data_IF_219058172715
#
_entry.id   IF_219058172715
#
_cell.length_a   1.000
_cell.length_b   1.000
_cell.length_c   1.000
_cell.angle_alpha   90.00
_cell.angle_beta   90.00
_cell.angle_gamma   90.00
#
_symmetry.space_group_name_H-M   'P 1'
#
loop_
_entity.id
_entity.type
_entity.pdbx_description
1 polymer ?
#
# COMPACT_ATOMS: atom_id res chain seq x y z
N UNK A 1 -10.15 -8.28 26.66
CA UNK A 1 -10.08 -7.27 25.79
C UNK A 1 -9.23 -6.04 26.74
N UNK A 2 -8.50 -5.47 25.67
CA UNK A 2 -7.49 -4.78 26.12
C UNK A 2 -6.52 -4.09 24.88
N UNK A 3 -7.34 -4.09 24.18
CA UNK A 3 -6.06 -3.31 22.71
C UNK A 3 -6.84 -2.07 22.82
N UNK A 4 -8.05 -1.39 23.09
CA UNK A 4 -8.22 -0.08 22.82
C UNK A 4 -7.85 1.46 23.33
N UNK A 5 -6.95 1.15 23.87
CA UNK A 5 -6.25 2.38 24.31
C UNK A 5 -4.34 2.32 24.41
N UNK A 6 -4.06 2.32 23.59
CA UNK A 6 -2.75 3.03 23.38
C UNK A 6 -2.76 4.08 22.03
N UNK A 7 -2.70 5.28 21.00
CA UNK A 7 -2.55 5.35 19.99
C UNK A 7 -0.98 6.43 20.00
N UNK A 8 -0.32 6.49 21.20
CA UNK A 8 0.96 7.16 21.11
C UNK A 8 2.15 6.38 21.41
N UNK A 9 1.63 4.84 21.28
CA UNK A 9 3.30 3.79 21.01
C UNK A 9 3.24 2.91 19.59
N UNK A 10 2.47 3.65 18.58
CA UNK A 10 1.85 3.01 17.66
C UNK A 10 3.57 3.35 16.40
N UNK A 11 4.22 2.47 15.95
CA UNK A 11 5.26 2.56 15.25
C UNK A 11 4.50 3.55 13.85
N UNK A 12 5.66 4.29 13.66
CA UNK A 12 5.76 4.98 12.14
C UNK A 12 5.09 4.23 10.81
N UNK A 13 4.07 4.93 10.22
CA UNK A 13 3.56 4.10 9.39
C UNK A 13 4.55 3.46 7.86
N UNK A 14 5.80 4.49 8.16
CA UNK A 14 7.06 4.55 7.07
C UNK A 14 7.27 2.72 7.54
N UNK A 15 7.68 2.41 8.97
CA UNK A 15 8.04 1.35 9.20
C UNK A 15 7.22 0.63 9.33
N UNK A 16 5.74 0.56 8.85
CA UNK A 16 5.37 -1.03 9.04
C UNK A 16 5.25 -1.56 7.50
N UNK A 17 5.30 -2.85 7.40
CA UNK A 17 4.99 -3.71 6.35
C UNK A 17 3.49 -3.51 5.56
N UNK A 18 3.17 -3.96 4.05
CA UNK A 18 1.70 -3.72 3.69
C UNK A 18 1.13 -4.55 4.42
N UNK A 19 1.25 -5.53 5.12
CA UNK A 19 0.29 -6.30 5.60
C UNK A 19 -0.30 -5.56 7.56
N UNK A 20 0.82 -5.36 7.64
CA UNK A 20 0.55 -4.64 9.13
C UNK A 20 -0.34 -3.10 8.93
N UNK A 21 0.53 -2.45 8.04
CA UNK A 21 -0.67 -1.21 7.51
C UNK A 21 -1.58 -1.54 7.56
N UNK A 22 -2.33 -2.44 6.42
CA UNK A 22 -3.81 -3.12 6.38
C UNK A 22 -4.38 -3.36 7.39
N UNK A 23 -3.73 -4.42 8.00
CA UNK A 23 -4.57 -5.23 9.47
C UNK A 23 -4.82 -3.74 10.34
N UNK A 24 -3.82 -2.22 10.72
CA UNK A 24 -4.18 -1.52 11.29
C UNK A 24 -5.20 -0.69 11.08
N UNK A 25 -5.40 -0.58 9.50
CA UNK A 25 -6.66 0.24 8.92
C UNK A 25 -7.51 -0.65 9.48
N UNK A 26 -8.00 -1.69 9.20
CA UNK A 26 -8.86 -2.79 9.03
C UNK A 26 -9.30 -2.46 10.60
N UNK A 27 -8.10 -2.43 11.75
CA UNK A 27 -8.83 -2.76 13.31
C UNK A 27 -9.09 -1.23 13.18
N UNK A 28 -8.99 -0.21 12.21
CA UNK A 28 -9.21 1.55 12.45
C UNK A 28 -10.50 1.51 12.77
N UNK A 29 -10.98 1.25 11.55
CA UNK A 29 -12.69 0.85 10.71
C UNK A 29 -13.35 0.13 11.76
N UNK A 30 -12.74 -1.10 12.35
CA UNK A 30 -13.92 -1.37 12.91
C UNK A 30 -14.44 -1.10 14.59
N UNK A 31 -13.51 0.01 14.91
CA UNK A 31 -13.45 0.70 16.22
C UNK A 31 -13.82 1.72 15.86
N UNK A 32 -13.72 2.43 14.70
CA UNK A 32 -14.99 3.48 14.20
C UNK A 32 -15.89 3.07 14.07
N UNK A 33 -16.19 2.40 13.84
CA UNK A 33 -17.73 1.67 12.99
C UNK A 33 -18.84 1.44 14.43
N UNK A 34 -18.23 0.73 15.64
CA UNK A 34 -18.48 0.24 16.65
C UNK A 34 -19.12 1.50 17.70
N UNK A 35 -18.65 2.80 17.30
CA UNK A 35 -19.29 3.92 17.92
C UNK A 35 -18.85 4.05 19.40
N UNK A 36 -18.43 3.68 19.92
CA UNK A 36 -17.44 3.44 21.32
C UNK A 36 -16.62 4.16 21.69
N UNK A 37 -16.08 4.84 20.70
CA UNK A 37 -14.77 6.06 21.02
C UNK A 37 -15.39 7.02 21.44
N UNK A 38 -14.74 8.08 22.26
CA UNK A 38 -14.93 9.52 22.34
C UNK A 38 -14.28 10.24 21.42
N UNK A 39 -14.80 11.46 21.12
CA UNK A 39 -15.12 12.21 20.05
C UNK A 39 -13.55 12.56 19.63
N UNK A 40 -11.97 12.99 20.64
CA UNK A 40 -10.74 12.82 20.70
C UNK A 40 -10.57 11.94 19.95
N UNK A 41 -10.70 10.38 20.78
CA UNK A 41 -9.77 9.58 20.37
C UNK A 41 -10.60 9.05 18.54
N UNK A 42 -11.71 9.12 18.63
CA UNK A 42 -12.14 9.20 17.43
C UNK A 42 -11.43 9.99 15.96
N UNK A 43 -11.12 11.35 16.19
CA UNK A 43 -10.38 11.82 15.61
C UNK A 43 -9.00 11.21 15.19
N UNK A 44 -8.59 11.07 16.64
CA UNK A 44 -6.84 10.76 16.17
C UNK A 44 -6.83 9.24 15.49
N UNK A 45 -8.37 8.25 15.40
CA UNK A 45 -8.15 6.80 14.95
C UNK A 45 -8.26 7.51 13.64
N UNK A 46 -9.08 8.54 13.18
CA UNK A 46 -9.26 9.01 11.55
C UNK A 46 -8.16 9.42 10.78
N UNK A 47 -7.68 10.40 11.72
CA UNK A 47 -6.20 11.08 10.95
C UNK A 47 -4.99 9.64 10.90
N UNK A 48 -4.88 8.73 12.19
CA UNK A 48 -4.20 7.05 11.55
C UNK A 48 -4.32 6.63 10.23
N UNK A 49 -5.49 6.42 10.31
CA UNK A 49 -6.49 6.03 8.91
C UNK A 49 -6.38 6.75 7.63
N UNK A 50 -6.15 7.73 7.78
CA UNK A 50 -5.93 8.44 6.59
C UNK A 50 -4.49 8.63 5.94
N UNK A 51 -3.85 8.46 7.23
CA UNK A 51 -1.82 8.12 7.21
C UNK A 51 -2.14 6.65 6.62
N UNK A 52 -2.58 5.71 6.94
CA UNK A 52 -2.13 3.99 6.81
C UNK A 52 -3.17 4.19 5.41
N UNK A 53 -3.89 4.76 4.52
CA UNK A 53 -4.76 4.57 3.17
C UNK A 53 -3.30 5.29 2.41
N UNK A 54 -3.13 6.18 2.74
CA UNK A 54 -2.25 7.26 1.71
C UNK A 54 -0.89 6.43 1.39
N UNK A 55 -0.20 5.98 2.25
CA UNK A 55 0.97 4.69 2.36
C UNK A 55 0.48 3.52 1.48
N UNK A 56 -0.58 3.04 1.64
CA UNK A 56 -1.29 1.54 0.91
C UNK A 56 -1.41 2.01 -0.78
N UNK A 57 -1.74 2.74 -0.68
CA UNK A 57 -2.29 3.52 -2.14
C UNK A 57 -0.84 4.15 -3.03
N UNK A 58 0.43 4.84 -2.04
CA UNK A 58 1.72 5.02 -2.86
C UNK A 58 2.24 3.63 -2.73
N UNK A 59 2.04 2.84 -1.77
CA UNK A 59 2.77 1.31 -2.14
C UNK A 59 2.30 0.47 -3.63
N UNK A 60 0.71 0.55 -3.42
CA UNK A 60 0.29 -0.15 -4.72
C UNK A 60 0.28 0.52 -5.83
N UNK A 61 0.45 2.00 -6.02
CA UNK A 61 0.70 2.33 -7.76
C UNK A 61 2.04 2.17 -7.77
N UNK A 62 3.16 2.34 -7.17
CA UNK A 62 4.83 1.36 -7.01
C UNK A 62 4.86 0.35 -7.42
N UNK A 63 3.94 -0.78 -7.15
CA UNK A 63 4.09 -1.84 -7.46
C UNK A 63 3.22 -2.16 -8.81
N UNK A 64 2.35 -1.59 -9.55
CA UNK A 64 1.49 -0.96 -10.51
C UNK A 64 2.51 -1.01 -11.25
N UNK A 65 3.10 0.23 -11.24
CA UNK A 65 4.30 0.75 -12.14
C UNK A 65 5.33 0.00 -12.26
N UNK A 66 6.14 -1.04 -11.12
CA UNK A 66 6.60 -2.11 -11.73
C UNK A 66 6.69 -2.99 -12.19
N UNK A 67 5.40 -3.47 -12.34
CA UNK A 67 4.84 -5.09 -13.04
C UNK A 67 4.66 -4.07 -14.63
N UNK A 68 4.13 -2.73 -14.58
CA UNK A 68 3.86 -2.76 -16.40
C UNK A 68 5.50 -2.16 -16.46
N UNK A 69 6.82 -2.08 -16.03
CA UNK A 69 7.82 -1.95 -16.43
C UNK A 69 8.36 -2.98 -16.80
N UNK A 70 8.08 -3.82 -15.84
CA UNK A 70 8.54 -5.83 -16.70
C UNK A 70 7.53 -6.55 -17.26
N UNK A 71 6.41 -5.58 -17.50
CA UNK A 71 5.61 -6.17 -18.67
C UNK A 71 6.11 -5.78 -20.14
N UNK A 72 6.15 -4.43 -20.07
CA UNK A 72 7.29 -3.59 -21.64
C UNK A 72 8.16 -4.20 -21.80
N UNK A 73 9.39 -4.94 -20.52
CA UNK A 73 10.63 -5.57 -21.21
C UNK A 73 10.74 -6.89 -21.46
N UNK A 74 9.47 -7.31 -21.35
CA UNK A 74 9.32 -9.08 -21.53
C UNK A 74 8.96 -8.58 -23.14
N UNK A 75 7.90 -7.52 -23.16
CA UNK A 75 7.54 -7.60 -25.00
C UNK A 75 8.30 -7.20 -25.53
N UNK A 76 9.39 -6.27 -24.89
CA UNK A 76 10.91 -5.91 -26.04
C UNK A 76 12.05 -7.02 -25.85
N UNK A 77 11.35 -8.21 -25.80
CA UNK A 77 12.26 -9.41 -26.73
C UNK A 77 12.31 -9.47 -27.75
N UNK A 78 13.46 -8.89 -28.79
CA UNK A 78 13.14 -8.45 -30.08
C UNK A 78 12.91 -10.31 -30.83
N UNK A 79 11.76 -9.99 -31.19
CA UNK A 79 11.80 -11.00 -33.02
C UNK A 79 13.27 -10.65 -33.33
N UNK A 80 14.48 -11.23 -33.64
CA UNK A 80 15.01 -11.81 -33.83
C UNK A 80 15.07 -11.12 -35.54
N UNK A 81 15.63 -9.91 -35.89
CA UNK A 81 16.53 -9.75 -37.29
C UNK A 81 16.86 -10.78 -37.36
N UNK A 82 16.38 -12.03 -38.67
CA UNK A 82 16.73 -12.25 -39.20
C UNK A 82 17.09 -11.95 -40.64
N UNK A 83 18.41 -11.33 -40.86
CA UNK A 83 19.53 -11.52 -41.19
C UNK A 83 19.01 -10.60 -42.83
N UNK A 84 19.36 -9.62 -43.50
CA UNK A 84 20.10 -9.55 -44.38
C UNK A 84 20.53 -10.46 -45.68
N UNK A 85 19.58 -10.70 -46.35
CA UNK A 85 20.56 -11.86 -47.42
C UNK A 85 20.30 -10.57 -48.71
N UNK A 86 20.60 -9.19 -48.53
CA UNK A 86 21.22 -8.98 -49.71
C UNK A 86 22.57 -9.64 -50.43
N UNK A 87 22.01 -10.75 -51.38
CA UNK A 87 22.98 -11.54 -52.36
C UNK A 87 22.23 -11.17 -53.21
N UNK A 88 22.93 -10.66 -54.15
CA UNK A 88 23.02 -10.48 -55.73
C UNK A 88 21.66 -11.19 -56.40
#
# INVERSE_FOLDING_TARGET
MSDAANLDEKKPVEELTFREALSELESIVSVLESNTLELEESLAAYERGVVLLGSLQKRLGAAEQQVEVLMGELVAAPDDETQDTTLS
#
